data_IF_263516880177
#
_entry.id   IF_263516880177
#
_cell.length_a   1.000
_cell.length_b   1.000
_cell.length_c   1.000
_cell.angle_alpha   90.00
_cell.angle_beta   90.00
_cell.angle_gamma   90.00
#
_symmetry.space_group_name_H-M   'P 1'
#
loop_
_entity.id
_entity.type
_entity.pdbx_description
1 polymer ?
#
# COMPACT_ATOMS: atom_id res chain seq x y z
N UNK A 1 -14.07 -2.54 39.49
CA UNK A 1 -13.17 -3.42 39.41
C UNK A 1 -13.05 -2.96 37.89
N UNK A 2 -12.01 -3.31 37.41
CA UNK A 2 -11.48 -3.18 35.88
C UNK A 2 -10.99 -4.33 35.08
N UNK A 3 -11.35 -4.19 33.92
CA UNK A 3 -11.73 -5.41 33.25
C UNK A 3 -11.22 -4.95 31.77
N UNK A 4 -9.47 -4.95 31.56
CA UNK A 4 -8.87 -4.15 30.22
C UNK A 4 -9.22 -5.46 29.36
N UNK A 5 -9.34 -5.63 28.08
CA UNK A 5 -9.05 -6.32 27.01
C UNK A 5 -8.43 -4.77 26.17
N UNK A 6 -6.96 -5.13 25.90
CA UNK A 6 -6.02 -4.58 25.03
C UNK A 6 -5.75 -5.65 23.83
N UNK A 7 -6.04 -4.89 22.62
CA UNK A 7 -6.12 -5.65 21.35
C UNK A 7 -4.78 -4.97 20.56
N UNK A 8 -4.21 -5.74 19.81
CA UNK A 8 -3.40 -5.38 18.35
C UNK A 8 -3.90 -5.54 17.40
N UNK A 9 -4.13 -4.56 16.97
CA UNK A 9 -4.34 -4.14 15.34
C UNK A 9 -3.08 -3.60 14.31
N UNK A 10 -2.91 -4.06 13.33
CA UNK A 10 -1.98 -3.32 12.61
C UNK A 10 -2.59 -2.38 11.97
N UNK A 11 -2.58 -1.15 12.30
CA UNK A 11 -3.21 0.27 11.98
C UNK A 11 -1.92 1.02 10.65
N UNK A 12 -2.65 0.94 9.65
CA UNK A 12 -2.18 1.87 8.45
C UNK A 12 -3.33 3.05 8.23
N UNK A 13 -2.37 4.27 8.53
CA UNK A 13 -3.54 5.14 7.71
C UNK A 13 -4.17 4.92 6.60
N UNK A 14 -5.38 4.98 6.77
CA UNK A 14 -6.65 4.34 5.94
C UNK A 14 -6.93 6.06 5.40
N UNK A 15 -7.22 6.27 4.23
CA UNK A 15 -7.48 5.88 3.13
C UNK A 15 -6.01 5.38 2.20
N UNK A 16 -5.21 5.99 2.52
CA UNK A 16 -3.74 5.90 2.02
C UNK A 16 -2.96 4.15 1.48
N UNK A 17 -3.10 3.75 2.33
CA UNK A 17 -2.24 2.44 2.59
C UNK A 17 -3.28 1.31 1.58
N UNK A 18 -4.57 1.31 1.38
CA UNK A 18 -5.33 0.73 0.47
C UNK A 18 -5.66 0.93 -1.15
N UNK A 19 -4.96 2.34 -1.35
CA UNK A 19 -4.54 2.50 -2.74
C UNK A 19 -3.59 2.54 -2.82
N UNK A 20 -1.97 2.43 -2.16
CA UNK A 20 -1.01 1.94 -2.70
C UNK A 20 -0.86 0.49 -2.63
N UNK A 21 -1.56 -0.32 -2.19
CA UNK A 21 -1.98 -1.88 -2.18
C UNK A 21 -2.58 -2.09 -2.97
N UNK A 22 -3.07 -1.15 -3.79
CA UNK A 22 -3.72 -1.70 -5.12
C UNK A 22 -2.76 -1.30 -6.45
N UNK A 23 -2.47 -0.09 -6.49
CA UNK A 23 -1.18 0.40 -7.50
C UNK A 23 -0.25 -1.25 -7.51
N UNK A 24 0.21 -1.35 -5.98
CA UNK A 24 1.54 -1.71 -6.44
C UNK A 24 1.22 -3.11 -5.63
N UNK A 25 1.07 -4.45 -5.97
CA UNK A 25 1.48 -5.96 -5.20
C UNK A 25 2.48 -6.14 -5.27
N UNK A 26 3.84 -5.34 -4.99
CA UNK A 26 5.16 -5.33 -4.66
C UNK A 26 5.84 -4.09 -4.09
N UNK A 27 4.76 -4.11 -2.80
CA UNK A 27 5.30 -3.61 -1.58
C UNK A 27 7.01 -3.64 -1.17
N UNK A 28 7.87 -3.51 -1.89
CA UNK A 28 9.50 -3.93 -1.41
C UNK A 28 9.29 -3.37 0.44
N UNK A 29 8.68 -4.34 0.79
CA UNK A 29 9.31 -4.21 2.38
C UNK A 29 10.25 -5.07 2.74
N UNK A 30 11.27 -4.71 2.55
CA UNK A 30 12.75 -5.36 3.28
C UNK A 30 12.65 -7.01 3.31
N UNK A 31 13.04 -7.73 2.30
CA UNK A 31 13.58 -8.73 2.91
C UNK A 31 12.43 -10.43 2.67
N UNK A 32 11.23 -9.82 2.98
CA UNK A 32 10.28 -10.84 2.41
C UNK A 32 10.29 -11.71 0.53
N UNK A 33 10.69 -12.55 0.51
CA UNK A 33 10.59 -13.22 -0.53
C UNK A 33 8.80 -13.37 -1.23
N UNK A 34 7.98 -13.47 -0.67
CA UNK A 34 7.09 -13.65 -0.77
C UNK A 34 5.41 -12.80 -0.66
N UNK A 35 5.54 -11.51 -0.37
CA UNK A 35 4.40 -10.85 0.07
C UNK A 35 3.36 -11.15 -0.26
N UNK A 36 3.14 -12.20 -0.89
CA UNK A 36 1.47 -13.10 -1.68
C UNK A 36 1.25 -14.05 -0.35
N UNK A 37 2.43 -14.38 -0.53
CA UNK A 37 1.92 -15.45 0.98
C UNK A 37 1.08 -15.14 2.27
N UNK A 38 1.50 -13.76 3.13
CA UNK A 38 0.73 -13.05 3.58
C UNK A 38 -0.69 -12.39 3.32
N UNK A 39 -0.70 -12.23 2.23
CA UNK A 39 -1.85 -11.09 1.77
C UNK A 39 -3.15 -12.39 1.98
N UNK A 40 -2.80 -13.51 1.15
CA UNK A 40 -3.95 -14.55 1.16
C UNK A 40 -4.23 -14.89 2.42
N UNK A 41 -3.09 -14.91 3.21
CA UNK A 41 -2.89 -15.33 4.95
C UNK A 41 -3.71 -14.88 5.93
N UNK A 42 -3.58 -12.83 5.30
CA UNK A 42 -4.41 -11.98 6.00
C UNK A 42 -5.33 -11.76 5.92
N UNK A 43 -6.17 -11.77 4.86
CA UNK A 43 -7.58 -11.57 4.18
C UNK A 43 -8.52 -11.99 5.07
N UNK A 44 -8.00 -13.59 5.90
CA UNK A 44 -8.83 -14.28 6.85
C UNK A 44 -8.36 -14.39 8.50
N UNK A 45 -6.98 -13.68 8.50
CA UNK A 45 -6.68 -13.73 10.06
C UNK A 45 -7.37 -12.09 10.17
N UNK A 46 -8.71 -12.33 11.10
CA UNK A 46 -8.85 -11.28 12.18
C UNK A 46 -7.48 -10.94 13.00
N UNK A 47 -6.54 -10.18 12.87
CA UNK A 47 -5.79 -9.66 14.21
C UNK A 47 -6.37 -10.00 15.46
N UNK A 48 -5.04 -11.22 15.55
CA UNK A 48 -5.41 -12.12 17.31
C UNK A 48 -5.62 -10.58 18.22
N UNK A 49 -6.56 -10.03 18.76
CA UNK A 49 -6.66 -9.58 19.65
C UNK A 49 -6.43 -10.36 20.90
N UNK A 50 -4.80 -9.67 21.62
CA UNK A 50 -3.93 -10.61 22.71
C UNK A 50 -4.28 -9.67 23.64
N UNK A 51 -4.59 -9.82 24.54
CA UNK A 51 -4.71 -9.50 26.04
C UNK A 51 -3.46 -8.75 26.90
N UNK A 52 -3.06 -7.65 26.88
CA UNK A 52 -1.80 -7.28 26.94
C UNK A 52 -1.36 -6.89 28.23
N UNK A 53 -2.83 -6.28 29.16
CA UNK A 53 -3.22 -6.19 30.65
C UNK A 53 -4.28 -6.11 31.27
N UNK A 54 -4.72 -7.14 32.29
CA UNK A 54 -5.94 -6.80 33.04
C UNK A 54 -5.79 -6.33 34.33
N UNK A 55 -6.47 -5.32 34.70
CA UNK A 55 -6.01 -5.03 36.25
C UNK A 55 -7.54 -4.68 37.34
N UNK A 56 -7.15 -4.83 38.54
CA UNK A 56 -8.51 -3.49 39.37
C UNK A 56 -7.68 -2.15 40.17
N UNK A 57 -8.67 -1.47 40.35
CA UNK A 57 -8.33 -0.32 40.83
C UNK A 57 -9.23 0.44 41.58
N UNK A 58 -9.11 1.48 42.59
CA UNK A 58 -10.14 2.41 42.71
C UNK A 58 -9.89 3.81 42.20
N UNK A 59 -10.91 4.15 41.57
CA UNK A 59 -10.74 5.88 41.07
C UNK A 59 -10.14 6.48 42.45
N UNK A 60 -9.42 8.07 41.72
CA UNK A 60 -9.10 9.09 42.59
C UNK A 60 -10.60 9.63 43.10
N UNK A 61 -10.60 10.97 44.01
CA UNK A 61 -11.36 11.59 44.23
C UNK A 61 -12.02 12.54 43.57
N UNK A 62 -11.12 12.36 41.77
CA UNK A 62 -11.44 13.83 41.36
C UNK A 62 -12.25 12.52 39.85
N UNK A 63 -12.50 11.55 40.39
CA UNK A 63 -13.07 10.21 39.19
C UNK A 63 -12.12 9.74 38.22
N UNK A 64 -10.87 10.18 38.21
CA UNK A 64 -10.00 9.39 37.41
C UNK A 64 -9.13 8.25 37.81
N UNK A 65 -8.54 7.68 36.79
CA UNK A 65 -7.77 6.19 37.26
C UNK A 65 -6.59 6.65 36.11
N UNK A 66 -5.52 5.97 36.86
CA UNK A 66 -4.41 5.89 35.57
C UNK A 66 -3.99 4.39 35.59
N UNK A 67 -3.14 4.19 34.14
CA UNK A 67 -2.46 2.80 33.94
C UNK A 67 -1.61 3.29 33.15
N UNK A 68 -0.62 2.31 34.11
CA UNK A 68 0.99 2.36 32.67
C UNK A 68 0.68 1.04 32.51
N UNK A 69 1.14 1.39 30.98
CA UNK A 69 1.11 0.60 29.59
C UNK A 69 2.48 0.16 29.02
N UNK A 70 3.14 -0.86 29.91
CA UNK A 70 4.54 -0.97 29.06
C UNK A 70 4.80 -1.83 27.77
N UNK A 71 5.02 -1.08 26.74
CA UNK A 71 4.65 -0.83 25.03
C UNK A 71 6.07 -1.64 24.72
N UNK A 72 6.47 -1.96 25.28
CA UNK A 72 8.19 -2.38 25.24
C UNK A 72 8.46 -3.83 24.48
N UNK A 73 7.35 -4.66 24.85
CA UNK A 73 6.96 -5.83 24.19
C UNK A 73 6.59 -5.98 22.87
N UNK A 74 5.77 -4.84 22.39
CA UNK A 74 5.41 -4.14 21.04
C UNK A 74 6.79 -4.19 20.15
N UNK A 75 7.62 -3.80 20.83
CA UNK A 75 9.23 -3.19 20.20
C UNK A 75 9.45 -4.23 19.90
N UNK A 76 9.56 -5.08 20.76
CA UNK A 76 10.50 -6.36 20.74
C UNK A 76 10.04 -7.51 19.60
N UNK A 77 8.83 -7.07 19.19
CA UNK A 77 8.22 -8.54 18.03
C UNK A 77 8.96 -7.92 16.26
N UNK A 78 9.28 -8.92 15.76
CA UNK A 78 9.79 -8.86 14.19
C UNK A 78 8.50 -8.42 13.39
N UNK A 79 8.90 -7.11 12.79
CA UNK A 79 8.03 -6.10 12.33
C UNK A 79 7.58 -4.87 12.72
N UNK A 80 7.77 -4.29 11.58
CA UNK A 80 7.83 -3.04 11.50
C UNK A 80 6.28 -1.88 11.83
N UNK A 81 5.91 -2.19 12.70
CA UNK A 81 4.27 -2.34 13.16
C UNK A 81 4.31 -0.91 13.97
N UNK A 82 3.06 -0.39 13.55
CA UNK A 82 2.01 0.57 14.87
C UNK A 82 0.93 -0.35 15.36
N UNK A 83 0.80 -0.14 16.82
CA UNK A 83 -0.02 -0.76 17.14
C UNK A 83 -1.00 0.00 18.22
N UNK A 84 -2.30 -0.45 17.90
CA UNK A 84 -3.65 0.08 18.79
C UNK A 84 -3.88 -0.97 19.81
N UNK A 85 -3.63 0.26 21.07
CA UNK A 85 -4.36 -0.32 22.21
C UNK A 85 -5.71 -0.10 22.39
N UNK A 86 -6.28 -1.18 22.80
CA UNK A 86 -7.96 -1.02 23.23
C UNK A 86 -7.99 -0.98 24.28
N UNK A 87 -8.30 0.20 25.31
CA UNK A 87 -8.73 0.21 26.90
C UNK A 87 -10.31 -0.30 27.18
N UNK A 88 -10.52 -1.45 27.75
CA UNK A 88 -12.01 -1.31 28.16
C UNK A 88 -12.12 -1.41 29.75
N UNK A 89 -12.85 -0.72 30.71
CA UNK A 89 -13.21 -0.14 31.48
C UNK A 89 -14.37 -0.28 32.09
N UNK A 90 -14.56 -0.58 32.93
CA UNK A 90 -15.86 -1.74 34.07
C UNK A 90 -16.01 -0.19 35.06
N UNK A 91 -16.50 0.51 35.28
CA UNK A 91 -16.57 1.34 36.67
C UNK A 91 -17.67 0.60 37.31
N UNK A 92 -17.50 0.04 38.86
CA UNK A 92 -18.67 -0.32 39.77
C UNK A 92 -18.94 0.53 40.71
N UNK A 93 -20.28 1.55 41.07
CA UNK A 93 -20.73 2.71 42.27
C UNK A 93 -20.99 1.40 43.44
N UNK A 94 -21.46 2.57 44.37
CA UNK A 94 -21.66 1.65 45.76
C UNK A 94 -23.16 1.10 45.61
N UNK A 95 -23.77 1.58 44.40
CA UNK A 95 -24.87 1.35 44.52
C UNK A 95 -24.67 0.08 43.29
N UNK A 96 -23.57 -0.74 43.34
CA UNK A 96 -23.31 -1.70 42.47
C UNK A 96 -24.25 -1.45 40.79
N UNK A 97 -24.33 -0.58 40.74
CA UNK A 97 -24.10 -0.36 39.07
C UNK A 97 -22.88 -0.43 38.32
N UNK A 98 -22.82 -0.58 37.44
CA UNK A 98 -21.93 -1.21 36.66
C UNK A 98 -21.89 0.13 35.00
N UNK A 99 -21.03 1.39 34.51
CA UNK A 99 -20.96 1.72 33.84
C UNK A 99 -19.65 1.43 32.79
N UNK A 100 -20.01 0.59 31.66
CA UNK A 100 -18.78 0.39 30.72
C UNK A 100 -18.25 1.69 30.16
N UNK A 101 -16.79 1.88 29.89
CA UNK A 101 -16.58 2.43 28.97
C UNK A 101 -14.85 1.97 27.98
N UNK A 102 -14.90 2.88 26.75
CA UNK A 102 -14.03 1.89 25.93
C UNK A 102 -13.26 3.16 25.32
N UNK A 103 -11.76 3.20 24.94
CA UNK A 103 -10.79 4.15 24.74
C UNK A 103 -9.93 3.25 23.74
N UNK A 104 -9.37 4.09 22.81
CA UNK A 104 -8.36 3.29 22.28
C UNK A 104 -6.83 4.65 21.66
N UNK A 105 -6.20 4.05 22.05
CA UNK A 105 -4.50 5.22 22.06
C UNK A 105 -3.29 3.78 20.65
N UNK A 106 -2.80 5.00 19.77
CA UNK A 106 -1.83 4.55 19.11
C UNK A 106 -0.67 5.14 19.71
N UNK A 107 0.34 3.24 19.71
CA UNK A 107 1.81 3.26 19.87
C UNK A 107 2.75 3.47 18.43
N UNK A 108 2.81 3.91 18.16
CA UNK A 108 3.37 4.88 16.60
C UNK A 108 4.57 4.78 16.80
N UNK A 109 5.61 3.98 15.47
CA UNK A 109 7.08 4.39 15.31
C UNK A 109 7.25 5.36 14.73
N UNK A 110 6.66 6.42 14.68
CA UNK A 110 7.38 7.17 13.91
C UNK A 110 6.25 8.39 14.24
N UNK A 111 6.49 9.50 13.68
CA UNK A 111 5.90 10.64 14.40
C UNK A 111 5.22 11.37 13.21
N UNK A 112 5.49 11.00 12.22
CA UNK A 112 4.76 11.13 10.86
C UNK A 112 4.93 9.99 10.21
N UNK A 113 3.98 9.79 8.69
CA UNK A 113 4.58 9.27 7.65
C UNK A 113 4.28 9.94 6.07
N UNK A 114 4.76 9.68 5.55
CA UNK A 114 5.14 10.03 4.17
C UNK A 114 4.56 9.32 2.82
N UNK A 115 3.64 9.46 2.23
CA UNK A 115 3.26 8.78 1.26
C UNK A 115 3.70 9.47 -0.22
N UNK A 116 3.85 8.76 -0.74
CA UNK A 116 4.28 8.86 -2.53
C UNK A 116 3.60 8.22 -3.30
N UNK A 117 2.84 9.13 -4.42
CA UNK A 117 1.50 8.62 -4.94
C UNK A 117 2.01 9.09 -6.57
N UNK A 118 1.31 8.29 -7.44
CA UNK A 118 1.64 8.70 -8.89
C UNK A 118 0.20 8.89 -9.66
N UNK A 119 -0.71 9.35 -10.51
CA UNK A 119 -1.53 9.33 -11.11
C UNK A 119 -2.22 8.19 -12.12
N UNK A 120 -0.85 7.59 -12.25
CA UNK A 120 -1.10 6.54 -13.49
C UNK A 120 0.24 5.17 -12.78
N UNK A 121 -0.16 3.78 -13.12
CA UNK A 121 0.24 2.75 -12.25
C UNK A 121 1.58 2.84 -13.34
N UNK A 122 1.70 3.00 -14.78
CA UNK A 122 2.55 2.66 -15.85
C UNK A 122 2.24 4.04 -16.70
N UNK A 123 3.38 4.75 -17.61
CA UNK A 123 3.59 5.50 -18.99
C UNK A 123 3.95 5.36 -19.70
N UNK A 124 3.73 5.61 -21.20
CA UNK A 124 4.92 5.44 -22.09
C UNK A 124 6.54 6.76 -21.95
N UNK A 125 6.99 5.98 -22.76
CA UNK A 125 8.53 7.68 -23.17
C UNK A 125 7.80 8.60 -23.02
N UNK A 126 8.88 9.63 -22.60
CA UNK A 126 8.26 11.05 -22.91
C UNK A 126 7.00 11.78 -22.28
N UNK A 127 6.22 10.69 -21.99
CA UNK A 127 5.13 11.10 -20.92
C UNK A 127 5.61 12.05 -19.68
N UNK A 128 4.57 12.62 -18.68
CA UNK A 128 4.78 12.85 -17.41
C UNK A 128 3.91 12.18 -16.44
N UNK A 129 4.60 11.70 -15.40
CA UNK A 129 4.29 11.18 -14.31
C UNK A 129 3.58 12.40 -13.42
N UNK A 130 2.64 12.94 -13.20
CA UNK A 130 1.76 13.54 -11.58
C UNK A 130 2.21 12.81 -10.51
N UNK A 131 3.14 13.16 -9.56
CA UNK A 131 3.86 12.95 -8.70
C UNK A 131 3.38 13.47 -7.24
N UNK A 132 2.53 12.88 -6.52
CA UNK A 132 2.26 13.57 -4.78
C UNK A 132 2.86 13.25 -3.65
N UNK A 133 3.30 14.04 -2.78
CA UNK A 133 4.13 13.23 -1.48
C UNK A 133 2.91 14.38 -0.30
N UNK A 134 2.56 13.40 0.59
CA UNK A 134 2.13 13.28 1.76
C UNK A 134 2.72 13.13 2.94
N UNK A 135 2.66 14.02 4.09
CA UNK A 135 3.30 13.75 5.08
C UNK A 135 2.41 14.22 6.13
N UNK A 136 1.75 13.32 6.54
CA UNK A 136 1.16 13.20 7.98
C UNK A 136 0.97 12.78 9.54
N UNK A 137 0.65 13.05 10.39
CA UNK A 137 0.95 11.90 11.85
C UNK A 137 -0.26 10.93 11.84
N UNK A 138 -0.40 10.46 12.90
CA UNK A 138 -0.98 9.27 12.68
C UNK A 138 -2.45 9.37 13.09
N UNK A 139 -2.87 10.23 12.90
CA UNK A 139 -4.03 11.13 13.68
C UNK A 139 -4.71 12.21 12.14
N UNK A 140 -3.62 11.60 11.20
CA UNK A 140 -4.28 12.97 9.87
C UNK A 140 -3.82 13.92 10.18
N UNK A 141 -2.88 14.50 10.77
CA UNK A 141 -2.76 16.31 10.86
C UNK A 141 -1.03 16.33 9.59
N UNK A 142 -1.81 17.27 8.78
CA UNK A 142 -0.53 17.41 8.01
C UNK A 142 0.81 18.02 8.60
N UNK A 143 1.91 17.41 8.02
CA UNK A 143 3.17 18.23 8.74
C UNK A 143 4.14 18.43 7.46
N UNK A 144 4.68 20.41 8.06
CA UNK A 144 5.47 20.52 7.16
C UNK A 144 7.19 19.94 7.11
N UNK A 145 7.52 19.34 6.21
CA UNK A 145 8.97 18.93 6.40
C UNK A 145 9.90 19.05 4.81
N UNK A 146 11.23 19.52 5.10
CA UNK A 146 11.96 19.35 4.32
C UNK A 146 12.75 17.70 4.06
N UNK A 147 13.23 17.79 2.77
CA UNK A 147 13.39 15.99 2.92
C UNK A 147 14.29 15.83 1.00
N UNK A 148 14.02 15.06 0.77
CA UNK A 148 14.29 14.73 -0.72
C UNK A 148 13.84 14.00 -1.82
N UNK A 149 13.23 13.98 -3.09
CA UNK A 149 13.15 13.10 -3.60
C UNK A 149 14.08 12.72 -4.51
N UNK A 150 14.15 10.99 -4.57
CA UNK A 150 15.34 10.19 -5.01
C UNK A 150 14.49 9.27 -6.27
N UNK A 151 14.90 9.43 -7.38
CA UNK A 151 14.26 8.28 -8.72
C UNK A 151 15.68 7.57 -8.33
N UNK A 152 14.99 6.47 -8.70
CA UNK A 152 15.38 5.18 -8.89
C UNK A 152 15.33 4.25 -10.24
N UNK A 153 15.69 3.62 -11.15
CA UNK A 153 15.40 2.36 -11.89
C UNK A 153 15.77 1.47 -11.26
N UNK A 154 14.98 0.40 -11.23
CA UNK A 154 14.52 -1.07 -10.88
C UNK A 154 14.93 -1.82 -11.69
N UNK A 155 15.93 -2.76 -11.62
CA UNK A 155 17.01 -3.74 -12.66
C UNK A 155 16.91 -5.22 -11.87
N UNK A 156 16.69 -6.35 -12.78
CA UNK A 156 17.11 -7.79 -11.62
C UNK A 156 18.21 -8.43 -13.07
N UNK A 157 19.34 -8.31 -12.45
CA UNK A 157 20.39 -9.47 -12.73
C UNK A 157 20.74 -10.53 -12.19
N UNK A 158 20.44 -11.67 -13.13
CA UNK A 158 20.97 -13.31 -12.72
C UNK A 158 19.32 -14.08 -11.91
N UNK A 159 19.19 -15.10 -11.61
CA UNK A 159 18.16 -16.05 -11.37
C UNK A 159 17.31 -15.40 -10.35
N UNK A 160 16.05 -16.24 -10.42
CA UNK A 160 14.99 -15.92 -9.95
C UNK A 160 14.77 -15.34 -8.22
N UNK A 161 16.10 -15.85 -7.66
CA UNK A 161 16.26 -15.30 -6.24
C UNK A 161 16.89 -13.78 -5.87
N UNK A 162 17.36 -13.30 -6.98
CA UNK A 162 18.35 -11.92 -6.83
C UNK A 162 17.56 -10.71 -6.26
N UNK A 163 18.35 -10.06 -5.36
CA UNK A 163 17.69 -8.79 -4.57
C UNK A 163 17.33 -7.58 -5.87
N UNK A 164 16.90 -6.88 -6.52
CA UNK A 164 16.68 -5.72 -7.34
C UNK A 164 17.71 -4.95 -7.03
N UNK A 165 18.48 -4.44 -7.80
CA UNK A 165 19.19 -3.41 -8.47
C UNK A 165 18.81 -2.05 -8.75
N UNK A 166 18.98 -1.24 -8.06
CA UNK A 166 18.78 0.44 -8.01
C UNK A 166 19.79 1.12 -8.31
N UNK A 167 19.60 1.35 -9.74
CA UNK A 167 20.45 2.61 -10.24
C UNK A 167 19.82 3.93 -9.72
N UNK A 168 20.26 4.94 -9.06
CA UNK A 168 19.59 6.37 -9.24
C UNK A 168 19.63 6.97 -10.37
N UNK A 169 18.85 7.69 -10.43
CA UNK A 169 18.56 8.63 -12.18
C UNK A 169 18.94 10.40 -11.54
N UNK A 170 17.82 10.41 -10.65
CA UNK A 170 17.92 11.80 -10.31
C UNK A 170 17.33 11.64 -8.45
N UNK A 171 18.38 13.01 -8.19
CA UNK A 171 17.67 13.18 -6.58
C UNK A 171 17.54 14.86 -6.82
N UNK A 172 17.19 15.38 -5.88
CA UNK A 172 16.79 16.82 -5.18
C UNK A 172 16.10 17.21 -4.57
N UNK A 173 16.36 18.16 -3.39
CA UNK A 173 15.60 18.90 -2.32
C UNK A 173 14.58 18.96 -2.29
N UNK A 174 13.60 18.57 -1.98
CA UNK A 174 11.96 19.18 -1.81
C UNK A 174 11.48 19.76 -0.15
N UNK A 175 10.42 20.42 -0.39
CA UNK A 175 10.09 20.48 1.06
C UNK A 175 8.15 20.81 1.05
N UNK A 176 7.50 19.92 1.47
CA UNK A 176 5.89 19.83 1.92
C UNK A 176 5.29 20.79 2.72
N UNK A 177 4.42 21.38 1.89
CA UNK A 177 3.56 22.79 2.34
C UNK A 177 3.06 22.51 3.48
N UNK A 178 2.30 23.51 4.11
CA UNK A 178 1.70 23.54 5.26
C UNK A 178 0.73 23.12 5.43
N UNK A 179 0.09 21.98 4.09
CA UNK A 179 -1.03 20.76 4.03
C UNK A 179 -0.65 19.83 4.11
N UNK A 180 1.70 19.60 4.32
CA UNK A 180 1.58 18.07 4.49
C UNK A 180 1.63 17.35 2.69
N UNK A 181 1.99 18.55 1.72
CA UNK A 181 1.98 18.38 0.21
C UNK A 181 2.85 18.74 -0.44
N UNK A 182 3.45 18.12 -1.60
CA UNK A 182 4.48 18.28 -2.24
C UNK A 182 3.88 17.10 -3.73
N UNK A 183 3.62 18.44 -4.66
CA UNK A 183 3.22 18.04 -5.93
C UNK A 183 4.33 18.48 -6.98
N UNK A 184 4.09 17.75 -7.85
CA UNK A 184 5.39 17.73 -9.26
C UNK A 184 5.31 16.92 -10.46
N UNK A 185 5.19 17.49 -11.58
CA UNK A 185 5.77 16.72 -12.97
C UNK A 185 6.91 15.99 -13.24
N UNK A 186 7.14 14.97 -13.09
CA UNK A 186 8.00 13.88 -13.59
C UNK A 186 8.04 13.41 -14.73
N UNK A 187 9.08 14.12 -15.47
CA UNK A 187 9.59 13.67 -16.82
C UNK A 187 9.94 11.95 -17.62
N UNK A 188 9.49 11.45 -17.81
CA UNK A 188 9.30 10.10 -17.79
C UNK A 188 10.47 10.08 -18.83
N UNK A 189 11.91 9.17 -18.27
CA UNK A 189 13.11 9.27 -19.69
C UNK A 189 13.44 8.65 -20.08
N UNK A 190 12.82 7.03 -19.69
CA UNK A 190 12.90 5.72 -21.01
C UNK A 190 12.12 4.61 -20.20
N UNK A 191 12.12 3.67 -21.13
CA UNK A 191 11.36 2.23 -20.86
C UNK A 191 11.95 1.74 -19.67
N UNK A 192 11.20 1.17 -18.90
CA UNK A 192 11.86 0.34 -17.05
C UNK A 192 10.75 0.54 -16.28
N UNK A 193 11.35 -0.12 -14.85
CA UNK A 193 10.24 -0.30 -13.08
C UNK A 193 11.53 1.17 -13.01
N UNK A 194 10.40 2.12 -12.09
CA UNK A 194 11.15 3.14 -11.50
C UNK A 194 10.39 3.08 -9.86
N UNK A 195 11.07 3.70 -9.74
CA UNK A 195 10.80 4.04 -7.55
C UNK A 195 11.09 5.88 -7.93
N UNK A 196 10.01 6.52 -7.08
CA UNK A 196 9.80 8.15 -6.34
C UNK A 196 9.91 7.58 -5.21
N UNK A 197 11.16 7.56 -4.51
CA UNK A 197 10.88 7.79 -3.12
C UNK A 197 11.16 9.68 -2.56
N UNK A 198 10.38 9.86 -1.86
CA UNK A 198 10.78 11.14 -0.66
C UNK A 198 11.35 10.79 0.61
N UNK A 199 12.33 11.40 0.71
CA UNK A 199 12.96 10.86 2.18
C UNK A 199 12.89 11.80 3.21
N UNK A 200 12.76 11.89 4.23
CA UNK A 200 13.07 12.76 5.43
C UNK A 200 13.91 11.99 6.58
N UNK A 201 13.62 13.27 7.25
CA UNK A 201 13.77 12.44 9.21
C UNK A 201 12.92 13.38 10.31
N UNK A 202 12.54 12.67 11.32
CA UNK A 202 11.49 12.86 12.27
C UNK A 202 12.39 14.10 12.93
N UNK A 203 11.91 14.59 13.96
CA UNK A 203 12.62 14.95 15.19
C UNK A 203 13.54 14.25 16.16
N UNK A 204 13.40 12.85 16.46
CA UNK A 204 14.21 12.15 16.52
C UNK A 204 15.34 11.42 16.02
N UNK A 205 15.91 12.34 14.99
CA UNK A 205 16.67 11.91 13.40
C UNK A 205 15.87 10.63 12.90
N UNK A 206 15.47 9.72 13.31
CA UNK A 206 14.99 8.64 12.46
C UNK A 206 14.40 8.85 10.88
N UNK A 207 14.78 7.90 10.16
CA UNK A 207 14.67 7.93 8.70
C UNK A 207 13.08 8.08 8.47
N UNK A 208 12.19 9.18 7.37
CA UNK A 208 10.86 8.44 7.13
C UNK A 208 10.89 8.71 5.85
N UNK A 209 9.84 7.35 5.28
CA UNK A 209 10.52 7.24 3.74
C UNK A 209 8.73 6.83 3.39
N UNK A 210 8.49 7.43 1.97
CA UNK A 210 7.66 7.08 1.44
C UNK A 210 7.85 6.78 -0.06
N UNK A 211 7.47 6.10 -1.01
CA UNK A 211 8.04 5.55 -2.26
C UNK A 211 6.21 5.13 -2.78
N UNK A 212 6.47 5.02 -4.41
CA UNK A 212 6.08 4.77 -5.29
C UNK A 212 6.52 4.20 -6.44
N UNK A 213 6.22 3.46 -7.06
CA UNK A 213 6.85 2.59 -8.41
C UNK A 213 5.54 2.26 -9.19
N UNK A 214 6.30 2.77 -10.47
CA UNK A 214 5.71 2.32 -11.48
C UNK A 214 6.56 2.05 -13.08
N UNK A 215 5.56 1.62 -14.06
CA UNK A 215 6.01 1.16 -14.93
C UNK A 215 5.99 1.97 -16.16
N UNK A 216 7.57 1.99 -17.82
CA UNK A 216 7.66 2.51 -18.33
C UNK A 216 7.49 1.91 -19.53
N UNK A 217 6.41 1.72 -20.08
CA UNK A 217 6.68 0.77 -21.43
C UNK A 217 6.47 1.68 -22.94
N UNK A 218 7.02 0.50 -23.68
CA UNK A 218 7.37 1.38 -24.69
C UNK A 218 7.42 0.58 -26.35
N UNK A 219 7.85 1.03 -26.92
CA UNK A 219 8.02 -0.58 -28.27
C UNK A 219 9.53 -1.54 -28.17
N UNK A 220 10.12 -0.70 -27.43
CA UNK A 220 11.56 -1.41 -26.91
C UNK A 220 11.56 -2.07 -25.80
N UNK A 221 10.37 -2.09 -24.88
CA UNK A 221 10.63 -2.30 -23.63
C UNK A 221 10.02 -4.23 -23.97
N UNK A 222 11.20 -4.90 -23.60
CA UNK A 222 11.22 -6.59 -23.90
C UNK A 222 10.97 -7.22 -22.39
N UNK A 223 10.73 -6.42 -21.44
CA UNK A 223 10.83 -7.63 -19.80
C UNK A 223 11.73 -7.95 -18.94
N UNK A 224 13.25 -8.20 -20.59
CA UNK A 224 14.03 -9.33 -20.01
C UNK A 224 14.62 -9.21 -18.74
N UNK A 225 14.77 -7.61 -17.98
CA UNK A 225 15.36 -7.55 -17.49
C UNK A 225 14.69 -6.98 -15.41
N UNK A 226 13.24 -7.79 -15.92
CA UNK A 226 12.48 -7.23 -14.74
C UNK A 226 11.86 -8.34 -14.64
N UNK A 227 11.61 -8.69 -13.16
CA UNK A 227 10.83 -10.26 -12.50
C UNK A 227 9.75 -9.69 -12.47
N UNK A 228 8.41 -9.93 -12.96
CA UNK A 228 7.05 -10.11 -13.10
C UNK A 228 6.29 -10.92 -12.12
N UNK A 229 5.52 -10.94 -11.34
CA UNK A 229 4.62 -11.95 -11.03
C UNK A 229 4.13 -12.74 -11.95
N UNK A 230 3.65 -13.64 -11.47
CA UNK A 230 3.09 -14.81 -12.65
C UNK A 230 1.75 -13.83 -13.33
N UNK A 231 1.21 -12.99 -12.39
CA UNK A 231 0.16 -12.45 -13.44
C UNK A 231 -0.24 -10.91 -12.74
N UNK A 232 -0.06 -9.80 -13.85
CA UNK A 232 -0.15 -7.85 -13.02
C UNK A 232 -1.05 -7.81 -13.98
N UNK A 233 -2.44 -6.90 -13.67
CA UNK A 233 -3.04 -5.94 -14.70
C UNK A 233 -2.66 -4.53 -13.78
N UNK A 234 -1.84 -3.73 -14.90
CA UNK A 234 -2.00 -2.30 -13.94
C UNK A 234 -2.57 -1.43 -15.24
N UNK A 235 -3.22 -0.47 -14.66
CA UNK A 235 -4.14 0.80 -15.29
C UNK A 235 -3.22 2.23 -15.31
N UNK A 236 -3.33 2.54 -16.53
CA UNK A 236 -2.70 3.84 -16.96
C UNK A 236 -3.41 4.64 -15.92
N UNK A 237 -4.29 4.90 -15.24
CA UNK A 237 -5.30 5.93 -14.85
C UNK A 237 -5.70 5.17 -13.64
N UNK A 238 -6.12 6.07 -12.75
CA UNK A 238 -6.70 5.79 -11.45
C UNK A 238 -8.35 5.74 -11.47
N UNK A 239 -9.01 6.38 -12.38
CA UNK A 239 -10.29 7.13 -13.09
C UNK A 239 -10.48 7.40 -14.23
N UNK A 240 -11.84 6.93 -14.99
CA UNK A 240 -11.91 6.72 -16.16
C UNK A 240 -13.42 7.38 -16.49
N UNK A 241 -13.80 8.23 -17.04
CA UNK A 241 -15.12 8.85 -17.75
C UNK A 241 -15.59 7.65 -18.55
N UNK A 242 -16.93 7.99 -18.40
CA UNK A 242 -17.64 7.25 -19.69
C UNK A 242 -17.12 7.95 -21.30
N UNK A 243 -16.78 7.05 -22.03
CA UNK A 243 -16.25 7.56 -23.26
C UNK A 243 -14.80 6.96 -23.35
N UNK A 244 -14.09 7.19 -22.42
CA UNK A 244 -12.71 6.94 -21.99
C UNK A 244 -12.18 5.53 -22.48
N UNK A 245 -10.87 5.53 -22.95
CA UNK A 245 -10.34 3.76 -22.91
C UNK A 245 -9.60 3.82 -21.77
N UNK A 246 -9.59 2.73 -20.99
CA UNK A 246 -8.44 2.30 -20.00
C UNK A 246 -7.57 1.53 -20.87
N UNK A 247 -5.96 2.18 -20.73
CA UNK A 247 -5.07 1.43 -21.04
C UNK A 247 -4.18 0.27 -20.05
N UNK A 248 -4.54 -0.71 -20.04
CA UNK A 248 -4.65 -1.90 -19.00
C UNK A 248 -2.61 -2.20 -19.48
N UNK A 249 -1.84 -2.43 -18.95
CA UNK A 249 -0.71 -3.16 -18.77
C UNK A 249 -0.99 -4.21 -18.06
N UNK A 250 -0.38 -5.28 -19.16
CA UNK A 250 -0.39 -6.83 -18.49
C UNK A 250 0.09 -7.41 -18.14
N UNK A 251 1.25 -7.69 -17.25
CA UNK A 251 2.30 -8.54 -16.98
C UNK A 251 2.38 -9.64 -16.52
N UNK A 252 3.42 -10.54 -17.33
CA UNK A 252 3.25 -11.76 -17.19
C UNK A 252 4.75 -12.40 -16.94
N UNK A 253 4.79 -13.48 -16.29
CA UNK A 253 6.46 -14.30 -15.81
C UNK A 253 6.56 -14.63 -17.29
N UNK A 254 6.12 -15.60 -18.19
CA UNK A 254 6.39 -15.89 -19.38
C UNK A 254 5.85 -15.42 -20.91
N UNK A 255 6.32 -14.73 -22.02
CA UNK A 255 6.04 -14.72 -23.11
C UNK A 255 4.69 -15.72 -23.73
N UNK A 256 4.22 -15.75 -24.26
CA UNK A 256 3.27 -16.38 -25.42
C UNK A 256 2.44 -17.04 -24.06
N UNK A 257 2.23 -16.20 -23.36
CA UNK A 257 0.97 -16.74 -22.66
C UNK A 257 0.04 -16.72 -22.46
N UNK A 258 -0.96 -17.75 -22.55
CA UNK A 258 -3.16 -17.08 -22.71
C UNK A 258 -3.74 -17.00 -21.51
N UNK A 259 -4.34 -15.65 -21.46
CA UNK A 259 -5.46 -15.78 -20.09
C UNK A 259 -6.56 -15.73 -20.39
N UNK A 260 -7.49 -15.89 -19.42
CA UNK A 260 -8.90 -15.15 -19.37
C UNK A 260 -9.21 -14.33 -18.75
N UNK A 261 -9.39 -12.99 -19.64
CA UNK A 261 -9.85 -11.92 -19.31
C UNK A 261 -11.21 -11.70 -19.11
N UNK A 262 -11.67 -11.31 -17.71
CA UNK A 262 -13.32 -10.35 -17.88
C UNK A 262 -13.04 -9.05 -17.34
N UNK A 263 -14.23 -8.81 -17.35
CA UNK A 263 -14.43 -7.43 -16.75
C UNK A 263 -15.58 -7.51 -15.77
N UNK A 264 -16.19 -7.70 -15.16
CA UNK A 264 -17.27 -7.56 -13.87
C UNK A 264 -17.87 -5.95 -13.38
N UNK A 265 -19.00 -6.43 -12.87
CA UNK A 265 -19.58 -5.00 -11.80
C UNK A 265 -19.35 -5.67 -10.43
N UNK A 266 -19.53 -4.75 -9.55
CA UNK A 266 -19.76 -5.49 -7.92
C UNK A 266 -20.69 -6.25 -7.95
N UNK A 267 -20.46 -6.87 -7.17
CA UNK A 267 -21.26 -8.13 -6.45
C UNK A 267 -20.75 -9.44 -7.55
N UNK A 268 -19.67 -9.52 -8.48
CA UNK A 268 -19.31 -11.22 -9.14
C UNK A 268 -20.08 -11.21 -10.95
N UNK A 269 -20.38 -10.31 -11.01
CA UNK A 269 -21.34 -10.15 -12.45
C UNK A 269 -20.69 -9.65 -13.51
N UNK A 270 -20.17 -11.24 -14.48
CA UNK A 270 -19.23 -10.87 -15.44
C UNK A 270 -20.38 -10.26 -16.28
N UNK A 271 -19.55 -9.34 -17.21
CA UNK A 271 -20.01 -8.30 -17.94
C UNK A 271 -19.75 -9.08 -19.51
N UNK A 272 -18.66 -9.26 -19.32
CA UNK A 272 -17.69 -9.61 -20.72
C UNK A 272 -16.52 -10.45 -20.20
N UNK A 273 -16.36 -11.48 -21.11
CA UNK A 273 -14.51 -12.35 -20.79
C UNK A 273 -14.22 -12.71 -22.50
N UNK A 274 -13.12 -13.11 -22.31
CA UNK A 274 -12.12 -13.44 -23.44
C UNK A 274 -11.25 -14.49 -23.33
N UNK A 275 -10.60 -15.22 -23.77
CA UNK A 275 -9.39 -15.79 -23.96
C UNK A 275 -8.22 -14.55 -24.82
N UNK A 276 -7.69 -14.29 -24.58
CA UNK A 276 -6.31 -13.56 -25.18
C UNK A 276 -5.14 -14.04 -25.14
N UNK A 277 -4.61 -13.77 -26.10
CA UNK A 277 -2.89 -14.47 -26.35
C UNK A 277 -1.67 -13.27 -26.00
N UNK A 278 -0.90 -13.66 -24.73
CA UNK A 278 -0.19 -12.40 -24.90
C UNK A 278 1.57 -12.77 -25.05
N UNK A 279 1.83 -11.92 -26.22
CA UNK A 279 2.97 -12.65 -27.20
C UNK A 279 4.22 -11.78 -26.50
N UNK A 280 4.44 -11.12 -25.49
CA UNK A 280 5.26 -10.69 -24.71
C UNK A 280 5.10 -11.15 -23.22
N UNK A 281 6.29 -10.37 -22.18
CA UNK A 281 5.63 -10.51 -21.34
C UNK A 281 5.07 -9.42 -20.26
N UNK A 282 5.10 -8.29 -21.45
CA UNK A 282 4.40 -7.12 -21.15
C UNK A 282 3.68 -6.34 -22.65
N UNK A 283 2.21 -6.38 -21.91
CA UNK A 283 1.31 -6.14 -23.14
C UNK A 283 0.16 -5.36 -22.87
N UNK A 284 0.00 -4.38 -23.84
CA UNK A 284 -0.94 -3.39 -23.47
C UNK A 284 -2.43 -3.61 -23.98
N UNK A 285 -3.53 -3.63 -23.54
CA UNK A 285 -4.78 -4.41 -23.27
C UNK A 285 -5.79 -3.25 -23.04
N UNK A 286 -6.35 -2.48 -24.56
CA UNK A 286 -7.64 -1.52 -24.27
C UNK A 286 -8.70 -1.70 -23.95
N UNK A 287 -9.29 -1.37 -23.12
CA UNK A 287 -10.78 -1.45 -22.23
C UNK A 287 -11.70 -0.07 -22.76
N UNK A 288 -12.13 -0.30 -23.58
CA UNK A 288 -13.28 0.82 -23.98
C UNK A 288 -14.60 1.10 -22.42
N UNK A 289 -14.40 2.59 -21.52
CA UNK A 289 -15.48 2.56 -20.99
C UNK A 289 -16.85 2.93 -21.01
N UNK A 290 -17.73 2.08 -20.95
CA UNK A 290 -19.04 1.85 -21.53
C UNK A 290 -19.93 2.72 -20.02
N UNK A 291 -21.31 2.49 -20.64
CA UNK A 291 -22.30 2.88 -19.49
C UNK A 291 -22.78 1.71 -18.64
N UNK A 292 -22.18 0.38 -18.91
CA UNK A 292 -22.19 -0.60 -17.93
C UNK A 292 -21.14 -0.70 -17.12
N UNK A 293 -20.29 0.20 -17.42
CA UNK A 293 -18.80 -0.07 -16.25
C UNK A 293 -19.26 1.06 -14.79
N UNK A 294 -20.23 1.74 -15.07
CA UNK A 294 -20.80 2.88 -14.20
C UNK A 294 -21.65 2.17 -12.81
N UNK A 295 -21.21 2.65 -12.02
CA UNK A 295 -20.25 3.63 -11.16
C UNK A 295 -18.96 2.91 -10.92
N UNK A 296 -19.02 1.65 -11.31
CA UNK A 296 -17.07 1.02 -10.57
C UNK A 296 -17.70 -0.37 -11.16
N UNK A 297 -16.35 -0.67 -11.77
CA UNK A 297 -16.14 -1.96 -12.23
C UNK A 297 -14.62 -2.97 -12.02
N UNK A 298 -14.83 -4.13 -12.46
CA UNK A 298 -13.12 -4.71 -11.83
C UNK A 298 -12.85 -5.60 -13.08
N UNK A 299 -11.68 -5.56 -12.86
CA UNK A 299 -10.93 -6.15 -14.45
C UNK A 299 -10.39 -7.13 -13.41
N UNK A 300 -10.20 -8.30 -14.09
CA UNK A 300 -9.94 -9.67 -13.98
C UNK A 300 -9.16 -10.28 -15.21
N UNK A 301 -8.17 -11.07 -14.62
CA UNK A 301 -6.98 -12.03 -15.56
C UNK A 301 -6.94 -13.07 -14.50
N UNK A 302 -7.04 -14.48 -15.52
CA UNK A 302 -6.61 -15.81 -14.74
C UNK A 302 -5.53 -16.55 -15.86
N UNK A 303 -4.77 -16.53 -15.49
CA UNK A 303 -3.38 -17.43 -16.20
C UNK A 303 -3.74 -18.58 -15.81
N UNK A 304 -3.51 -19.83 -16.48
CA UNK A 304 -3.66 -21.27 -15.89
C UNK A 304 -2.21 -21.41 -16.48
N UNK A 305 -1.09 -21.82 -15.30
CA UNK A 305 0.16 -22.57 -16.12
C UNK A 305 0.66 -23.52 -14.84
N UNK A 306 1.31 -24.73 -15.73
CA UNK A 306 1.55 -26.01 -14.69
C UNK A 306 0.44 -26.26 -14.01
N UNK A 307 -0.41 -26.41 -14.37
CA UNK A 307 -2.08 -26.68 -13.30
C UNK A 307 -2.30 -25.96 -12.28
N UNK A 308 -1.92 -24.65 -12.32
CA UNK A 308 -2.10 -24.06 -11.55
C UNK A 308 -2.70 -22.96 -11.85
N UNK A 309 -3.62 -22.12 -11.15
CA UNK A 309 -4.31 -20.67 -11.91
C UNK A 309 -3.33 -19.43 -10.94
N UNK A 310 -3.26 -18.53 -11.48
CA UNK A 310 -3.06 -17.03 -11.10
C UNK A 310 -3.63 -16.12 -11.80
#
# INVERSE_FOLDING_TARGET
RWGGLICWDSWWPWPYARKAAFWFPWGYYGGDPDPWRHRYESGTRKALRELVAKGEGKLAADGTFALDIHTARAKAEPGDRDHRYTVEAEVRDESRRTIEGQGSILATRQEFYAFVETDGGWYQPRNEAFVEVRTLTPDNQPVTVAGQVIVKRISYSGADNSAPEEAEVKRWDAETDAQGRLSFRYPIPAEGQYRITFVTRDSAKEEVQGNAVFWVNGPKFDGRVYRFNDLEIIADKRTYELGDTAHLLINVAESNSRILFADQVSQGVLLNWRFMDLPSRSTVVDLPIEARHVPNFFVEATLVRNGRLH
#
